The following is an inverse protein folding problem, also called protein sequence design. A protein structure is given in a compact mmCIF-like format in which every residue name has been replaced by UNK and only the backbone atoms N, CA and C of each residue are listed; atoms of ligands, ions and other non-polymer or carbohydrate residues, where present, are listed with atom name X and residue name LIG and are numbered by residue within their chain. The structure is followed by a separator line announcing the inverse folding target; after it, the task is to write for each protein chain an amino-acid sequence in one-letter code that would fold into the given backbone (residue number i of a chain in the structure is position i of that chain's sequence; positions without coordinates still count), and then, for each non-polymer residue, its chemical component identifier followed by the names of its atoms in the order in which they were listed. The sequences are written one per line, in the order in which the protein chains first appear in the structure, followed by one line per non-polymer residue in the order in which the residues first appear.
data_IF_681867050438
#
_entry.id   IF_681867050438
#
_cell.length_a   1.000
_cell.length_b   1.000
_cell.length_c   1.000
_cell.angle_alpha   90.00
_cell.angle_beta   90.00
_cell.angle_gamma   90.00
#
_symmetry.space_group_name_H-M   'P 1'
#
loop_
_entity.id
_entity.type
_entity.pdbx_description
1 polymer ?
#
# COMPACT_ATOMS: atom_id res chain seq x y z
N UNK A 1 -2.72 -41.42 -6.59
CA UNK A 1 -1.59 -41.52 -5.54
C UNK A 1 -0.55 -40.20 -5.81
N UNK A 2 -0.37 -40.12 -7.08
CA UNK A 2 1.16 -39.23 -7.46
C UNK A 2 0.23 -37.93 -7.11
N UNK A 3 -0.67 -37.40 -7.75
CA UNK A 3 -1.46 -36.09 -7.58
C UNK A 3 -2.10 -36.10 -6.12
N UNK A 4 -1.61 -36.45 -5.12
CA UNK A 4 -1.70 -35.73 -3.65
C UNK A 4 -0.75 -35.50 -3.36
N UNK A 5 0.84 -36.13 -3.50
CA UNK A 5 2.05 -36.47 -3.22
C UNK A 5 2.53 -34.80 -3.88
N UNK A 6 2.05 -34.46 -4.68
CA UNK A 6 2.75 -33.01 -5.78
C UNK A 6 1.93 -32.00 -4.95
N UNK A 7 0.30 -32.06 -4.91
CA UNK A 7 -0.30 -31.11 -4.36
C UNK A 7 0.11 -30.93 -2.95
N UNK A 8 0.72 -31.74 -2.13
CA UNK A 8 1.21 -31.65 -0.72
C UNK A 8 2.48 -30.71 -0.75
N UNK A 9 3.49 -31.33 -1.70
CA UNK A 9 4.59 -30.23 -1.71
C UNK A 9 4.88 -29.11 -2.21
N UNK A 10 3.53 -28.71 -2.76
CA UNK A 10 3.58 -27.63 -3.53
C UNK A 10 3.15 -26.48 -2.20
N UNK A 11 1.91 -27.04 -1.31
CA UNK A 11 1.99 -25.95 -0.40
C UNK A 11 2.53 -26.37 1.01
N UNK A 12 3.40 -27.13 1.26
CA UNK A 12 4.32 -27.19 1.94
C UNK A 12 5.80 -26.10 1.45
N UNK A 13 5.90 -26.07 0.31
CA UNK A 13 7.05 -24.85 -0.34
C UNK A 13 6.69 -24.30 0.14
N UNK A 14 5.03 -23.47 -0.37
CA UNK A 14 4.53 -22.41 0.32
C UNK A 14 4.48 -21.96 1.36
N UNK A 15 4.17 -22.62 2.00
CA UNK A 15 4.40 -22.44 3.72
C UNK A 15 5.67 -22.34 3.96
N UNK A 16 6.64 -22.98 4.24
CA UNK A 16 7.92 -22.67 4.39
C UNK A 16 8.11 -21.31 3.72
N UNK A 17 7.79 -20.83 2.17
CA UNK A 17 8.14 -19.45 2.23
C UNK A 17 7.86 -17.91 2.93
N UNK A 18 6.28 -18.70 3.44
CA UNK A 18 6.24 -17.41 4.18
C UNK A 18 6.09 -17.57 5.15
N UNK A 19 6.62 -18.74 6.02
CA UNK A 19 6.89 -18.63 7.66
C UNK A 19 8.49 -18.02 7.31
N UNK A 20 9.22 -18.12 6.55
CA UNK A 20 10.10 -17.36 6.00
C UNK A 20 10.45 -15.59 5.29
N UNK A 21 9.38 -15.43 5.26
CA UNK A 21 8.99 -14.07 4.72
C UNK A 21 9.09 -13.06 5.65
N UNK A 22 8.08 -13.30 6.96
CA UNK A 22 7.54 -12.40 7.88
C UNK A 22 8.41 -12.37 9.22
N UNK A 23 9.56 -13.25 9.26
CA UNK A 23 10.04 -13.76 10.56
C UNK A 23 10.77 -12.44 10.57
N UNK A 24 11.28 -11.14 10.53
CA UNK A 24 11.70 -10.46 11.59
C UNK A 24 10.56 -9.41 12.17
N UNK A 25 9.51 -9.87 11.70
CA UNK A 25 8.20 -8.81 12.28
C UNK A 25 8.44 -9.23 13.97
N UNK A 26 8.22 -8.32 14.45
CA UNK A 26 8.19 -8.43 15.71
C UNK A 26 6.89 -8.52 16.44
N UNK A 27 5.75 -8.94 16.09
CA UNK A 27 4.67 -9.52 16.99
C UNK A 27 4.76 -11.11 16.39
N UNK A 28 4.53 -12.24 16.68
CA UNK A 28 4.76 -13.15 16.58
C UNK A 28 3.43 -13.47 15.47
N UNK A 29 1.76 -12.66 15.95
CA UNK A 29 1.22 -12.96 15.32
C UNK A 29 1.16 -12.22 13.84
N UNK A 30 1.98 -11.55 13.37
CA UNK A 30 2.69 -10.55 12.57
C UNK A 30 1.64 -9.28 13.14
N UNK A 31 0.28 -9.18 13.16
CA UNK A 31 -0.82 -8.39 13.36
C UNK A 31 -1.36 -8.68 14.53
N UNK A 32 -1.71 -7.09 15.10
CA UNK A 32 -2.18 -6.93 16.64
C UNK A 32 -3.21 -6.55 16.06
N UNK A 33 -4.12 -6.81 16.62
CA UNK A 33 -5.93 -5.61 17.23
C UNK A 33 -6.20 -5.78 18.19
N UNK A 34 -5.68 -4.34 18.58
CA UNK A 34 -6.24 -3.56 19.89
C UNK A 34 -7.90 -3.39 20.04
N UNK A 35 -8.59 -3.85 20.79
CA UNK A 35 -9.86 -3.38 21.13
C UNK A 35 -9.65 -1.66 21.39
N UNK A 36 -10.49 -0.81 20.94
CA UNK A 36 -10.92 0.38 21.56
C UNK A 36 -11.97 0.57 22.07
N UNK A 37 -13.52 -0.17 21.52
CA UNK A 37 -14.65 -0.42 22.47
C UNK A 37 -15.05 -1.07 21.97
N UNK A 38 -15.84 -1.66 22.47
CA UNK A 38 -17.13 -2.57 22.37
C UNK A 38 -17.29 -2.48 20.35
N UNK A 39 -17.34 -1.59 19.41
CA UNK A 39 -17.87 -1.67 18.27
C UNK A 39 -16.64 -1.27 17.15
N UNK A 40 -15.21 -0.61 18.15
CA UNK A 40 -14.19 -0.25 16.80
C UNK A 40 -13.05 -0.92 18.09
N UNK A 41 -12.20 -1.15 16.47
CA UNK A 41 -10.55 -1.87 16.67
C UNK A 41 -9.81 -1.39 15.88
N UNK A 42 -8.81 -1.41 16.47
CA UNK A 42 -7.59 -0.83 15.54
C UNK A 42 -6.52 -1.75 14.98
N UNK A 43 -6.28 -1.85 13.38
CA UNK A 43 -5.35 -3.03 13.29
C UNK A 43 -3.96 -2.67 12.92
N UNK A 44 -3.27 -3.32 14.13
CA UNK A 44 -1.37 -2.52 14.11
C UNK A 44 -1.01 -3.21 12.80
N UNK A 45 -0.26 -2.47 11.96
CA UNK A 45 0.11 -2.94 10.72
C UNK A 45 1.80 -2.39 11.01
N UNK A 46 1.90 -1.92 11.92
CA UNK A 46 3.62 -1.44 12.22
C UNK A 46 4.70 -2.05 13.30
N UNK A 47 4.52 -3.59 12.87
CA UNK A 47 4.70 -4.73 13.70
C UNK A 47 6.38 -5.25 12.86
N UNK A 48 6.42 -4.83 11.46
CA UNK A 48 7.23 -5.42 10.75
C UNK A 48 8.68 -4.40 11.09
N UNK A 49 9.57 -4.77 10.29
CA UNK A 49 11.18 -4.12 10.42
C UNK A 49 11.17 -3.03 10.33
N UNK A 50 10.26 -2.35 9.29
CA UNK A 50 10.42 -0.33 8.81
C UNK A 50 9.46 0.16 9.22
N UNK A 51 8.57 -0.62 10.48
CA UNK A 51 7.54 -0.12 11.21
C UNK A 51 6.36 0.47 10.12
N UNK A 52 6.19 -0.32 9.09
CA UNK A 52 5.20 0.27 8.07
C UNK A 52 4.39 -0.89 7.70
N UNK A 53 3.17 -0.95 7.36
CA UNK A 53 2.31 -1.71 6.82
C UNK A 53 2.57 -1.87 5.38
N UNK A 54 3.92 -1.06 4.30
CA UNK A 54 4.56 -1.60 3.77
C UNK A 54 5.18 -2.79 3.61
N UNK A 55 5.68 -3.31 4.83
CA UNK A 55 6.50 -4.74 4.82
C UNK A 55 5.90 -5.56 4.41
N UNK A 56 4.57 -5.24 4.82
CA UNK A 56 3.65 -6.88 4.34
C UNK A 56 4.03 -7.20 2.76
N UNK A 57 3.40 -6.39 2.17
CA UNK A 57 3.46 -6.30 0.74
C UNK A 57 4.91 -6.29 0.18
N UNK A 58 5.97 -5.68 0.60
CA UNK A 58 7.68 -5.46 0.06
C UNK A 58 8.45 -7.00 0.51
N UNK A 59 7.98 -7.61 2.05
CA UNK A 59 8.42 -8.67 2.02
C UNK A 59 8.14 -9.84 1.29
N UNK A 60 6.76 -9.60 1.14
CA UNK A 60 6.28 -10.81 0.28
C UNK A 60 7.04 -10.94 -1.23
N UNK A 61 6.99 -9.52 -1.97
CA UNK A 61 7.12 -9.55 -3.59
C UNK A 61 9.02 -9.65 -3.58
N UNK A 62 9.83 -9.38 -2.63
CA UNK A 62 11.19 -9.40 -2.24
C UNK A 62 11.11 -11.48 -2.42
N UNK A 63 10.48 -12.19 -1.48
CA UNK A 63 10.41 -13.10 -1.51
C UNK A 63 10.00 -14.09 -3.19
N UNK A 64 9.14 -13.94 -3.47
CA UNK A 64 8.23 -14.20 -5.03
C UNK A 64 9.35 -13.96 -5.94
N UNK A 65 9.84 -12.70 -6.16
CA UNK A 65 11.13 -12.49 -7.20
C UNK A 65 12.35 -13.04 -6.57
N UNK A 66 12.93 -13.29 -5.38
CA UNK A 66 13.87 -14.02 -5.41
C UNK A 66 13.61 -15.55 -5.65
N UNK A 67 12.26 -16.12 -5.39
CA UNK A 67 12.03 -17.37 -5.64
C UNK A 67 11.98 -18.03 -7.35
N UNK A 68 11.58 -17.04 -8.28
CA UNK A 68 11.38 -16.64 -9.41
C UNK A 68 12.77 -17.15 -9.57
N UNK A 69 13.49 -16.12 -9.42
CA UNK A 69 15.30 -15.58 -9.96
C UNK A 69 15.76 -16.65 -9.93
N UNK A 70 15.57 -17.82 -8.32
CA UNK A 70 16.72 -18.94 -8.29
C UNK A 70 15.94 -19.52 -9.26
N UNK A 71 14.84 -19.93 -9.87
CA UNK A 71 14.28 -20.73 -10.67
C UNK A 71 14.80 -20.71 -11.97
N UNK A 72 15.15 -19.56 -12.49
CA UNK A 72 15.35 -19.33 -13.71
C UNK A 72 17.25 -18.82 -13.65
N UNK A 73 17.55 -19.18 -12.62
CA UNK A 73 18.77 -19.06 -12.83
C UNK A 73 19.47 -17.52 -13.06
N UNK A 74 18.98 -16.40 -12.58
CA UNK A 74 18.85 -15.02 -12.93
C UNK A 74 19.19 -13.72 -11.50
N UNK A 75 19.11 -13.00 -11.74
CA UNK A 75 19.98 -12.31 -11.12
C UNK A 75 18.66 -10.65 -11.07
N UNK A 76 18.62 -10.07 -10.24
CA UNK A 76 17.83 -8.83 -10.75
C UNK A 76 17.97 -7.57 -10.26
N UNK A 77 17.79 -6.48 -10.51
CA UNK A 77 18.06 -4.49 -9.78
C UNK A 77 16.78 -4.25 -9.93
N UNK A 78 16.38 -3.95 -8.51
CA UNK A 78 15.33 -3.50 -8.16
C UNK A 78 16.01 -2.04 -8.29
N UNK A 79 15.09 -1.15 -9.01
CA UNK A 79 15.79 0.43 -8.98
C UNK A 79 14.61 1.39 -8.75
N UNK A 80 14.36 2.18 -8.12
CA UNK A 80 12.93 2.73 -7.43
C UNK A 80 14.04 4.39 -7.26
N UNK A 81 13.04 5.44 -6.71
CA UNK A 81 13.09 6.28 -6.02
C UNK A 81 11.80 6.51 -4.92
N UNK A 82 12.31 6.64 -3.94
CA UNK A 82 11.06 7.47 -2.63
C UNK A 82 12.19 8.41 -1.60
N UNK A 83 10.41 9.03 -1.56
CA UNK A 83 10.91 10.25 -0.03
C UNK A 83 10.29 9.46 1.36
N UNK A 84 10.18 8.36 1.37
CA UNK A 84 9.99 7.72 2.69
C UNK A 84 9.58 6.44 2.38
N UNK A 85 8.32 5.49 3.89
CA UNK A 85 8.29 3.90 4.35
C UNK A 85 8.61 3.38 2.75
N UNK A 86 7.95 4.09 1.50
CA UNK A 86 7.95 2.83 0.82
C UNK A 86 9.60 2.15 0.07
N UNK A 87 10.77 3.15 0.74
CA UNK A 87 11.95 3.16 -0.05
C UNK A 87 12.60 2.14 1.68
N UNK A 88 12.31 2.60 2.39
CA UNK A 88 12.84 1.73 3.62
C UNK A 88 12.41 0.24 3.83
N UNK A 89 11.39 -0.05 3.48
CA UNK A 89 10.74 -1.50 3.38
C UNK A 89 11.29 -2.12 2.36
N UNK A 90 11.14 -1.32 1.17
CA UNK A 90 11.89 -2.55 0.10
C UNK A 90 13.38 -2.80 0.59
N UNK A 91 14.21 -1.54 0.80
CA UNK A 91 15.63 -2.04 0.96
C UNK A 91 15.61 -2.75 2.15
N UNK A 92 14.72 -2.86 3.28
CA UNK A 92 14.74 -4.16 3.72
C UNK A 92 14.56 -4.95 3.39
N UNK A 93 13.43 -5.45 2.70
CA UNK A 93 12.85 -6.89 2.02
C UNK A 93 13.93 -6.98 0.87
N UNK A 94 14.49 -6.75 0.29
CA UNK A 94 15.59 -6.84 -0.70
C UNK A 94 17.04 -7.21 0.07
N UNK A 95 17.30 -6.88 1.16
CA UNK A 95 18.63 -6.98 2.03
C UNK A 95 18.87 -8.76 2.25
N UNK A 96 17.92 -9.28 2.56
CA UNK A 96 18.21 -10.66 2.41
C UNK A 96 18.44 -11.47 1.10
N UNK A 97 18.30 -10.67 -0.02
CA UNK A 97 18.18 -11.89 -1.35
C UNK A 97 19.59 -11.45 -1.87
N UNK A 98 20.73 -12.09 -1.76
CA UNK A 98 21.31 -12.18 -3.08
C UNK A 98 21.67 -11.87 -4.26
N UNK A 99 20.69 -12.90 -4.98
CA UNK A 99 19.84 -12.62 -6.58
C UNK A 99 19.39 -11.26 -6.95
N UNK A 100 19.28 -10.51 -5.60
CA UNK A 100 18.31 -9.10 -6.09
C UNK A 100 19.62 -7.90 -5.32
N UNK A 101 19.42 -7.00 -6.02
CA UNK A 101 20.38 -5.46 -6.07
C UNK A 101 19.34 -4.46 -6.17
N UNK A 102 19.79 -4.11 -5.13
CA UNK A 102 18.51 -2.77 -4.76
C UNK A 102 19.25 -1.31 -5.11
N UNK A 103 18.98 -0.73 -5.45
CA UNK A 103 19.49 0.73 -6.16
C UNK A 103 18.29 2.22 -6.09
N UNK A 104 18.04 2.50 -4.59
CA UNK A 104 17.00 3.39 -4.42
C UNK A 104 17.31 5.28 -4.45
N UNK A 105 17.08 5.72 -5.13
CA UNK A 105 17.58 7.22 -5.10
C UNK A 105 16.49 8.10 -4.04
N UNK A 106 16.89 8.57 -3.13
CA UNK A 106 16.43 9.34 -1.98
C UNK A 106 16.82 11.02 -2.61
N UNK A 107 15.86 11.58 -2.68
CA UNK A 107 15.98 12.98 -2.31
C UNK A 107 16.44 13.86 -1.45
N UNK A 108 17.25 14.51 -1.52
CA UNK A 108 17.85 15.37 -0.07
C UNK A 108 16.73 16.45 0.33
N UNK A 109 16.20 16.30 1.55
CA UNK A 109 15.58 17.41 2.21
C UNK A 109 14.08 16.85 2.68
N UNK A 110 13.45 16.23 2.15
CA UNK A 110 11.91 15.99 2.42
C UNK A 110 11.40 14.71 2.97
N UNK A 111 12.15 14.02 3.94
CA UNK A 111 12.56 12.53 4.91
C UNK A 111 12.63 13.31 6.00
N UNK A 112 11.88 12.18 6.64
CA UNK A 112 12.19 12.20 8.25
C UNK A 112 13.33 11.44 8.74
N UNK A 113 14.50 11.64 9.95
CA UNK A 113 15.80 11.27 10.05
C UNK A 113 15.98 9.83 10.16
N UNK A 114 14.79 9.35 10.89
CA UNK A 114 14.31 7.89 11.27
C UNK A 114 14.17 6.79 9.95
N UNK A 115 13.45 7.69 9.01
CA UNK A 115 13.47 7.15 7.48
C UNK A 115 14.87 7.20 6.61
N UNK A 116 15.19 8.24 6.63
CA UNK A 116 16.81 8.37 6.02
C UNK A 116 17.98 7.37 7.15
N UNK A 117 18.16 7.28 8.21
CA UNK A 117 18.60 5.94 8.75
C UNK A 117 18.40 5.11 8.81
N UNK A 118 16.82 4.04 8.44
CA UNK A 118 16.41 3.13 8.18
C UNK A 118 16.89 2.59 7.05
N UNK A 119 17.29 3.29 5.71
CA UNK A 119 17.58 3.65 4.77
C UNK A 119 19.36 3.29 4.70
N UNK A 120 19.95 4.16 4.96
CA UNK A 120 21.65 4.41 4.39
C UNK A 120 21.91 3.43 5.72
N UNK A 121 21.93 3.25 6.67
CA UNK A 121 22.40 2.77 7.80
C UNK A 121 22.91 0.66 7.56
N UNK A 122 21.72 0.49 6.54
CA UNK A 122 21.89 -0.53 6.20
C UNK A 122 23.24 -1.31 5.41
N UNK A 123 24.04 -2.02 5.97
CA UNK A 123 25.21 -2.70 6.08
C UNK A 123 25.31 -4.04 5.33
N UNK A 124 24.86 -3.67 3.90
CA UNK A 124 24.66 -5.55 3.08
C UNK A 124 25.29 -5.07 1.56
N UNK A 125 26.26 -6.17 1.18
CA UNK A 125 26.30 -5.91 -0.07
C UNK A 125 25.62 -5.63 -1.53
N UNK A 126 24.66 -5.72 -1.40
CA UNK A 126 23.65 -5.61 -2.64
C UNK A 126 22.31 -4.69 -2.15
N UNK A 127 22.83 -3.53 -1.53
CA UNK A 127 21.74 -2.56 -0.81
C UNK A 127 22.48 -1.07 -1.09
N UNK A 128 21.89 -0.18 -2.26
CA UNK A 128 22.66 1.12 -2.28
C UNK A 128 21.72 2.04 -2.33
N UNK A 129 21.35 2.68 -1.41
CA UNK A 129 20.77 3.80 -1.27
C UNK A 129 21.48 5.41 -1.52
N UNK A 130 21.22 5.77 -2.73
CA UNK A 130 21.54 6.85 -3.85
C UNK A 130 21.22 7.87 -2.94
N UNK A 131 21.73 9.35 -2.21
CA UNK A 131 21.45 10.56 -2.25
C UNK A 131 21.54 10.80 -3.29
N UNK A 132 20.26 11.99 -3.63
CA UNK A 132 20.21 12.66 -5.12
C UNK A 132 20.19 14.39 -4.35
N UNK A 133 21.11 14.83 -4.89
CA UNK A 133 20.53 16.85 -5.57
C UNK A 133 19.45 16.58 -6.47
N UNK A 134 18.20 16.92 -5.65
CA UNK A 134 17.36 17.12 -6.41
C UNK A 134 16.02 16.80 -5.32
N UNK A 135 15.05 16.77 -6.68
CA UNK A 135 13.46 16.59 -5.79
C UNK A 135 12.88 15.33 -6.12
N UNK A 136 11.59 14.85 -5.84
CA UNK A 136 11.84 13.26 -5.70
C UNK A 136 11.05 12.90 -7.34
N UNK A 137 10.53 14.16 -7.75
CA UNK A 137 10.20 13.94 -9.16
C UNK A 137 11.03 13.76 -10.18
N UNK A 138 12.46 14.56 -10.05
CA UNK A 138 13.72 14.60 -10.20
C UNK A 138 14.10 12.64 -10.47
N UNK A 139 13.64 12.25 -9.17
CA UNK A 139 14.83 11.00 -9.16
C UNK A 139 13.49 10.01 -9.57
N UNK A 140 12.29 10.32 -10.06
CA UNK A 140 11.35 9.52 -10.91
C UNK A 140 11.73 9.48 -12.17
N UNK A 141 11.91 10.71 -12.53
CA UNK A 141 12.21 10.89 -14.09
C UNK A 141 13.29 9.59 -14.31
N UNK A 142 14.53 9.79 -13.57
CA UNK A 142 15.50 9.12 -13.47
C UNK A 142 15.73 7.65 -13.60
N UNK A 143 14.43 7.29 -12.83
CA UNK A 143 14.34 5.75 -12.70
C UNK A 143 13.38 5.58 -13.71
N UNK A 144 11.94 6.16 -14.10
CA UNK A 144 11.39 6.18 -15.19
C UNK A 144 12.35 5.45 -16.86
N UNK A 145 13.98 6.56 -17.25
CA UNK A 145 14.57 6.71 -18.10
C UNK A 145 15.33 5.22 -18.29
N UNK A 146 15.42 5.06 -16.57
CA UNK A 146 16.04 3.49 -16.31
C UNK A 146 15.43 2.70 -16.85
N UNK A 147 14.41 3.21 -16.99
CA UNK A 147 13.55 1.33 -17.13
C UNK A 147 12.81 1.62 -18.66
N UNK A 148 13.42 2.86 -19.62
CA UNK A 148 13.34 2.68 -21.14
C UNK A 148 14.76 2.02 -21.60
N UNK A 149 15.59 2.83 -21.01
CA UNK A 149 17.28 2.36 -21.54
C UNK A 149 17.56 0.45 -21.66
N UNK A 150 17.22 0.11 -20.29
CA UNK A 150 17.82 -1.03 -20.15
C UNK A 150 19.15 -1.76 -20.78
N UNK A 151 20.31 -0.70 -21.53
CA UNK A 151 21.11 -1.01 -22.30
C UNK A 151 22.42 -1.64 -21.22
N UNK A 152 22.24 -0.96 -19.92
CA UNK A 152 22.93 -1.30 -18.61
C UNK A 152 22.93 -2.74 -17.92
N UNK A 153 21.21 -3.64 -18.38
CA UNK A 153 21.37 -4.82 -17.53
C UNK A 153 22.21 -6.05 -19.00
N UNK A 154 22.45 -6.83 -17.68
CA UNK A 154 23.30 -8.27 -18.69
C UNK A 154 22.29 -8.73 -19.42
N UNK A 155 22.40 -9.91 -19.77
CA UNK A 155 21.65 -11.24 -20.20
C UNK A 155 20.44 -11.83 -19.28
N UNK A 156 21.67 -11.88 -18.22
CA UNK A 156 20.39 -12.73 -16.96
C UNK A 156 20.32 -12.04 -16.03
N UNK A 157 19.90 -10.74 -16.12
CA UNK A 157 19.25 -9.56 -15.24
C UNK A 157 18.12 -8.99 -15.89
N UNK A 158 17.37 -8.98 -14.95
CA UNK A 158 15.77 -8.53 -14.43
C UNK A 158 16.08 -6.99 -14.18
N UNK A 159 15.14 -6.30 -14.41
CA UNK A 159 14.64 -4.77 -13.78
C UNK A 159 13.42 -4.71 -13.14
N UNK A 160 13.16 -4.79 -11.67
CA UNK A 160 12.06 -4.89 -11.25
C UNK A 160 11.69 -3.44 -10.62
N UNK A 161 10.40 -3.34 -10.76
CA UNK A 161 10.30 -1.54 -9.52
C UNK A 161 9.23 -2.53 -8.51
N UNK A 162 9.27 -1.31 -7.14
CA UNK A 162 8.86 -1.86 -6.15
C UNK A 162 7.85 -0.78 -5.59
N UNK A 163 7.24 -0.22 -6.73
CA UNK A 163 6.31 1.01 -6.39
C UNK A 163 5.04 0.39 -5.69
N UNK A 164 3.61 1.31 -5.58
CA UNK A 164 2.75 1.10 -4.90
C UNK A 164 2.00 -0.08 -6.18
N UNK A 165 2.14 0.18 -7.68
CA UNK A 165 1.10 -0.83 -8.25
C UNK A 165 1.72 -2.59 -8.75
N UNK A 166 2.47 -2.81 -7.68
CA UNK A 166 3.47 -3.84 -7.89
C UNK A 166 2.16 -4.90 -6.84
N UNK A 167 1.34 -6.16 -8.00
CA UNK A 167 0.40 -6.56 -8.16
C UNK A 167 0.37 -7.43 -6.31
N UNK A 168 1.73 -8.17 -6.44
CA UNK A 168 2.23 -8.98 -5.25
C UNK A 168 2.14 -8.22 -3.74
N UNK A 169 2.30 -7.01 -4.30
CA UNK A 169 2.36 -5.93 -2.74
C UNK A 169 0.77 -5.65 -2.07
N UNK A 170 0.24 -5.36 -2.99
CA UNK A 170 -1.27 -6.13 -2.95
C UNK A 170 -1.87 -7.33 -2.20
N UNK A 171 -1.43 -8.31 -2.85
CA UNK A 171 -1.51 -9.76 -2.36
C UNK A 171 -0.84 -9.69 -1.34
N UNK A 172 -0.16 -9.32 -0.48
CA UNK A 172 0.22 -9.13 1.02
C UNK A 172 -0.26 -8.71 1.67
N UNK A 173 -1.37 -7.51 0.91
CA UNK A 173 -2.18 -6.53 1.83
C UNK A 173 -3.47 -7.44 2.23
N UNK A 174 -3.83 -8.18 1.23
CA UNK A 174 -5.31 -8.82 1.83
C UNK A 174 -5.37 -9.66 2.47
N UNK A 175 -4.26 -10.02 2.52
CA UNK A 175 -4.38 -11.36 3.70
C UNK A 175 -4.26 -10.76 5.51
N UNK A 176 -4.29 -9.41 5.82
CA UNK A 176 -4.64 -8.49 6.87
C UNK A 176 -5.67 -8.39 7.06
N UNK A 177 -6.94 -8.09 5.98
CA UNK A 177 -8.31 -7.92 6.35
C UNK A 177 -9.22 -10.06 6.42
N UNK A 178 -8.09 -10.65 5.83
CA UNK A 178 -9.19 -11.91 6.02
C UNK A 178 -8.76 -12.29 7.04
N UNK A 179 -7.35 -11.76 8.05
CA UNK A 179 -6.95 -12.02 9.60
C UNK A 179 -7.89 -11.34 10.27
N UNK A 180 -7.93 -9.96 9.85
CA UNK A 180 -9.14 -9.18 11.18
C UNK A 180 -10.43 -9.95 11.31
N UNK A 181 -11.21 -10.23 9.85
CA UNK A 181 -12.36 -11.08 9.93
C UNK A 181 -12.45 -12.21 10.70
N UNK A 182 -11.52 -12.89 10.29
CA UNK A 182 -11.39 -14.11 11.03
C UNK A 182 -11.01 -14.26 12.75
N UNK A 183 -10.81 -12.94 13.12
CA UNK A 183 -10.58 -12.83 14.75
C UNK A 183 -11.65 -12.02 15.04
N UNK A 184 -12.28 -11.28 14.75
CA UNK A 184 -13.51 -10.64 15.10
C UNK A 184 -14.69 -11.61 15.55
N UNK A 185 -15.09 -11.29 16.27
CA UNK A 185 -16.03 -12.63 17.41
C UNK A 185 -17.12 -12.72 16.71
N UNK A 186 -17.38 -12.33 15.81
CA UNK A 186 -18.72 -12.41 15.00
C UNK A 186 -18.41 -12.42 13.56
N UNK A 187 -17.78 -13.13 12.65
CA UNK A 187 -18.01 -14.11 11.28
C UNK A 187 -19.28 -13.82 10.21
N UNK A 188 -20.57 -13.55 11.36
CA UNK A 188 -21.38 -13.58 10.36
C UNK A 188 -21.86 -12.31 10.09
N UNK A 189 -21.80 -11.65 10.50
CA UNK A 189 -21.85 -10.11 10.72
C UNK A 189 -20.86 -9.25 9.61
N UNK A 190 -21.04 -8.49 8.48
CA UNK A 190 -20.21 -7.76 7.62
C UNK A 190 -19.30 -6.85 8.60
N UNK A 191 -18.04 -6.21 8.76
CA UNK A 191 -17.06 -5.52 8.67
C UNK A 191 -17.18 -4.18 7.94
N UNK A 192 -17.25 -3.19 8.64
CA UNK A 192 -16.47 -1.93 8.21
C UNK A 192 -15.05 -1.79 8.29
N UNK A 193 -14.56 -1.27 7.01
CA UNK A 193 -12.91 -1.16 7.37
C UNK A 193 -12.67 0.39 7.17
N UNK A 194 -12.04 1.30 7.94
CA UNK A 194 -11.91 2.46 7.43
C UNK A 194 -10.52 2.37 7.14
N UNK A 195 -9.86 3.36 5.67
CA UNK A 195 -8.80 2.80 5.55
C UNK A 195 -7.88 4.34 5.41
N UNK A 196 -6.79 4.51 6.19
CA UNK A 196 -5.78 5.48 5.66
C UNK A 196 -5.61 5.91 4.39
N UNK A 197 -5.41 6.50 3.25
CA UNK A 197 -5.31 6.26 1.74
C UNK A 197 -4.58 7.33 1.31
N UNK A 198 -3.09 7.06 0.80
CA UNK A 198 -3.15 7.99 -0.33
C UNK A 198 -3.03 7.64 -1.96
N UNK A 199 -1.91 6.46 -2.30
CA UNK A 199 -1.86 5.41 -3.23
C UNK A 199 -3.06 4.66 -4.24
N UNK A 200 -4.30 4.51 -3.18
CA UNK A 200 -4.84 3.36 -2.76
C UNK A 200 -5.09 2.14 -2.74
N UNK A 201 -3.53 1.87 -2.67
CA UNK A 201 -3.17 0.26 -2.59
C UNK A 201 -4.22 -0.65 -1.33
N UNK A 202 -3.89 0.45 -0.19
CA UNK A 202 -4.28 -0.76 0.52
C UNK A 202 -6.32 -0.70 0.80
N UNK A 203 -6.69 0.44 0.27
CA UNK A 203 -8.17 0.29 -0.31
C UNK A 203 -8.68 -0.56 -0.79
N UNK A 204 -8.19 -1.14 -1.98
CA UNK A 204 -8.05 -1.81 -3.62
C UNK A 204 -7.85 -3.37 -2.82
N UNK A 205 -7.10 -3.27 -1.87
CA UNK A 205 -7.16 -5.08 -1.42
C UNK A 205 -7.98 -5.22 -0.48
N UNK A 206 -8.59 -4.27 0.45
CA UNK A 206 -9.48 -4.57 1.07
C UNK A 206 -11.08 -5.00 0.00
N UNK A 207 -11.23 -3.87 -0.95
CA UNK A 207 -12.11 -4.33 -2.25
C UNK A 207 -11.71 -5.77 -2.68
N UNK A 208 -10.25 -5.98 -2.66
CA UNK A 208 -9.84 -7.38 -3.33
C UNK A 208 -10.33 -8.47 -2.47
N UNK A 209 -10.21 -8.26 -1.06
CA UNK A 209 -10.98 -9.15 -0.39
C UNK A 209 -12.39 -9.46 -0.49
N UNK A 210 -12.77 -8.77 -0.48
CA UNK A 210 -14.36 -8.52 -0.83
C UNK A 210 -14.97 -9.40 -1.74
N UNK A 211 -14.44 -8.72 -3.08
CA UNK A 211 -14.68 -9.99 -4.27
C UNK A 211 -13.52 -11.38 -4.09
N UNK A 212 -13.14 -11.75 -3.32
CA UNK A 212 -12.88 -12.86 -2.52
C UNK A 212 -13.48 -13.66 -1.57
N UNK A 213 -15.02 -12.79 -0.96
CA UNK A 213 -15.99 -13.62 -0.35
C UNK A 213 -16.03 -13.45 1.41
N UNK A 214 -15.00 -12.03 1.57
CA UNK A 214 -14.51 -11.71 2.72
C UNK A 214 -15.94 -10.55 2.99
N UNK A 215 -16.89 -10.93 3.92
CA UNK A 215 -18.34 -10.36 4.31
C UNK A 215 -17.55 -9.04 4.86
N UNK A 216 -17.95 -7.65 4.07
CA UNK A 216 -17.79 -6.62 4.50
C UNK A 216 -18.95 -5.33 3.85
N UNK A 217 -19.33 -5.05 4.82
CA UNK A 217 -20.47 -3.69 5.15
C UNK A 217 -19.73 -2.48 3.84
N UNK A 218 -18.86 -1.96 4.41
CA UNK A 218 -18.48 -0.66 3.96
C UNK A 218 -17.25 -0.72 4.23
N UNK A 219 -16.47 -0.10 3.04
CA UNK A 219 -15.10 0.46 3.18
C UNK A 219 -15.33 1.82 3.00
N UNK A 220 -14.82 2.29 4.29
CA UNK A 220 -14.21 3.74 4.48
C UNK A 220 -12.94 4.80 3.80
N UNK A 221 -12.92 5.15 2.88
CA UNK A 221 -11.70 5.77 1.91
C UNK A 221 -11.60 6.47 2.89
N UNK A 222 -10.22 6.75 3.80
CA UNK A 222 -9.85 8.05 4.91
C UNK A 222 -9.05 8.70 3.68
N UNK A 223 -8.62 10.24 3.75
CA UNK A 223 -8.20 10.45 3.26
C UNK A 223 -7.82 11.96 3.56
N UNK A 224 -6.69 12.41 3.53
CA UNK A 224 -6.27 14.05 4.37
C UNK A 224 -6.45 15.26 3.30
N UNK A 225 -6.37 16.31 3.24
CA UNK A 225 -6.08 17.46 2.61
C UNK A 225 -6.30 16.91 1.49
N UNK A 226 -5.28 16.24 0.56
CA UNK A 226 -5.02 15.63 -0.60
C UNK A 226 -6.17 14.24 -1.27
N UNK A 227 -7.52 15.27 -1.56
CA UNK A 227 -9.27 15.30 -1.09
C UNK A 227 -8.83 14.25 -2.64
N UNK A 228 -8.13 14.20 -3.96
CA UNK A 228 -8.84 13.57 -4.72
C UNK A 228 -9.46 12.48 -5.35
N UNK A 229 -9.54 11.38 -3.81
CA UNK A 229 -10.41 10.57 -3.86
C UNK A 229 -11.63 11.01 -3.00
N UNK A 230 -11.76 11.80 -1.95
CA UNK A 230 -12.80 12.08 -1.74
C UNK A 230 -14.03 12.71 -2.45
N UNK A 231 -13.27 13.45 -3.27
CA UNK A 231 -13.90 14.15 -4.50
C UNK A 231 -14.56 13.09 -5.06
N UNK A 232 -14.03 12.39 -5.93
CA UNK A 232 -14.42 11.14 -6.76
C UNK A 232 -15.69 10.61 -5.98
N UNK A 233 -15.60 10.01 -5.21
CA UNK A 233 -16.45 9.30 -4.32
C UNK A 233 -17.87 10.04 -3.69
N UNK A 234 -17.64 11.12 -3.60
CA UNK A 234 -18.77 12.24 -2.80
C UNK A 234 -19.25 13.31 -3.99
N UNK A 235 -18.95 13.46 -5.34
CA UNK A 235 -18.92 14.53 -6.44
C UNK A 235 -18.55 13.99 -8.04
N UNK A 236 -17.80 13.42 -7.58
CA UNK A 236 -17.76 12.08 -9.41
C UNK A 236 -16.39 13.27 -9.94
N UNK A 237 -15.70 13.80 -9.15
CA UNK A 237 -14.39 14.34 -9.13
C UNK A 237 -13.42 13.94 -9.02
N UNK A 238 -12.74 13.22 -9.96
CA UNK A 238 -11.32 12.92 -10.58
C UNK A 238 -10.48 13.66 -10.96
N UNK A 239 -10.16 15.31 -10.73
CA UNK A 239 -9.58 16.03 -10.95
C UNK A 239 -8.07 15.99 -9.96
N UNK A 240 -6.87 16.27 -11.32
CA UNK A 240 -5.74 16.56 -10.23
C UNK A 240 -5.75 18.31 -9.87
N UNK A 241 -5.00 18.00 -8.34
CA UNK A 241 -4.91 19.33 -7.54
C UNK A 241 -3.75 18.84 -7.32
N UNK A 242 -3.08 20.43 -6.96
CA UNK A 242 -1.73 20.45 -6.30
C UNK A 242 -1.07 19.73 -5.19
N UNK A 243 -0.15 18.99 -5.01
CA UNK A 243 -0.41 18.44 -3.27
C UNK A 243 0.20 19.67 -2.37
N UNK A 244 -0.84 19.26 -0.92
CA UNK A 244 -0.33 20.06 0.34
C UNK A 244 0.21 19.41 1.18
N UNK A 245 1.69 19.85 1.70
CA UNK A 245 1.77 19.08 2.81
C UNK A 245 1.17 18.78 3.70
N UNK A 246 0.80 17.58 4.68
CA UNK A 246 0.13 17.72 6.02
C UNK A 246 1.03 17.09 6.88
N UNK A 247 0.58 16.76 8.11
CA UNK A 247 1.54 15.80 8.83
C UNK A 247 0.99 13.94 8.83
N UNK A 248 0.33 13.53 7.98
CA UNK A 248 0.45 12.57 7.44
C UNK A 248 0.89 12.35 6.22
N UNK A 249 2.32 12.44 5.77
CA UNK A 249 3.05 12.55 4.59
C UNK A 249 2.91 11.66 3.72
N UNK A 250 2.82 10.14 4.07
CA UNK A 250 2.35 8.58 3.01
C UNK A 250 1.44 9.05 2.61
N UNK A 251 0.50 10.11 3.08
CA UNK A 251 -0.77 9.92 2.17
C UNK A 251 -1.06 11.18 1.20
N UNK A 252 0.22 12.03 0.98
CA UNK A 252 0.06 13.64 0.26
C UNK A 252 0.60 13.07 -1.30
N UNK A 253 -0.59 12.97 -1.81
CA UNK A 253 -0.48 12.95 -3.41
C UNK A 253 -1.35 13.69 -3.95
N UNK A 254 -1.25 13.67 -5.67
CA UNK A 254 -2.03 14.16 -6.25
C UNK A 254 -2.78 13.39 -7.41
N UNK A 255 -2.22 11.95 -7.30
CA UNK A 255 -3.02 11.13 -8.18
C UNK A 255 -3.09 9.67 -7.60
N UNK A 256 -3.63 9.06 -6.98
CA UNK A 256 -3.73 7.65 -6.30
C UNK A 256 -3.87 6.28 -7.62
N UNK A 257 -2.23 6.49 -7.56
CA UNK A 257 -1.77 4.99 -8.12
C UNK A 257 -2.32 3.78 -8.91
N UNK A 258 -3.36 3.61 -7.59
CA UNK A 258 -3.84 1.77 -7.68
C UNK A 258 -5.64 2.27 -8.03
N UNK A 259 -5.85 3.41 -8.07
CA UNK A 259 -7.12 4.05 -8.53
C UNK A 259 -8.43 3.44 -9.99
N UNK A 260 -6.93 3.44 -10.84
CA UNK A 260 -6.86 2.98 -12.19
C UNK A 260 -7.52 1.59 -12.23
N UNK A 261 -6.98 0.52 -10.99
CA UNK A 261 -7.70 -0.87 -10.85
C UNK A 261 -8.88 -1.20 -10.41
N UNK A 262 -9.26 0.41 -9.50
CA UNK A 262 -11.13 0.07 -8.84
C UNK A 262 -11.87 0.74 -10.53
N UNK A 263 -10.67 1.65 -10.99
CA UNK A 263 -12.30 1.85 -12.38
C UNK A 263 -12.17 1.16 -13.44
N UNK A 264 -11.37 0.38 -13.84
CA UNK A 264 -11.59 -1.07 -14.69
C UNK A 264 -12.37 -1.38 -14.40
N UNK A 265 -12.39 -2.61 -12.85
CA UNK A 265 -12.61 -3.76 -12.27
C UNK A 265 -14.07 -3.24 -12.28
N UNK A 266 -14.61 -2.16 -11.01
CA UNK A 266 -15.76 -1.60 -10.75
C UNK A 266 -16.73 -1.00 -11.51
N UNK A 267 -16.09 0.27 -12.27
CA UNK A 267 -17.19 1.20 -13.06
C UNK A 267 -17.04 0.54 -14.33
N UNK A 268 -16.10 0.18 -14.63
CA UNK A 268 -16.09 -0.33 -16.60
C UNK A 268 -16.11 -1.66 -16.99
N UNK A 269 -16.39 -2.06 -15.63
CA UNK A 269 -16.66 -3.87 -16.15
C UNK A 269 -15.40 -4.57 -17.26
N UNK A 270 -14.77 -4.19 -16.55
CA UNK A 270 -13.11 -4.27 -17.59
C UNK A 270 -12.95 -4.36 -18.25
N UNK A 271 -13.60 -3.17 -18.87
CA UNK A 271 -12.96 -2.72 -20.49
C UNK A 271 -11.85 -1.97 -20.43
N UNK A 272 -10.64 -2.38 -21.39
CA UNK A 272 -9.37 -1.90 -20.94
C UNK A 272 -9.22 -0.75 -22.39
N UNK A 273 -10.40 -0.71 -23.09
CA UNK A 273 -10.49 0.52 -23.98
C UNK A 273 -10.50 1.48 -23.57
N UNK A 274 -11.80 1.38 -22.96
CA UNK A 274 -12.66 2.41 -22.44
C UNK A 274 -11.85 3.20 -21.05
N UNK A 275 -11.43 2.00 -20.36
CA UNK A 275 -9.92 2.53 -19.47
C UNK A 275 -9.11 3.55 -19.76
N UNK A 276 -8.60 2.93 -20.89
CA UNK A 276 -7.16 3.16 -21.96
C UNK A 276 -7.54 5.23 -22.51
N UNK A 277 -9.06 4.90 -22.92
CA UNK A 277 -9.12 6.46 -23.72
C UNK A 277 -9.44 7.39 -22.24
N UNK A 278 -10.17 7.33 -21.35
CA UNK A 278 -9.86 7.70 -19.90
C UNK A 278 -8.59 8.09 -19.77
N UNK A 279 -7.50 7.58 -19.30
CA UNK A 279 -6.54 8.01 -18.49
C UNK A 279 -5.95 8.08 -20.14
N UNK A 280 -5.92 8.48 -21.04
CA UNK A 280 -4.90 8.96 -22.23
C UNK A 280 -4.95 10.89 -22.17
N UNK A 281 -6.71 11.05 -21.88
CA UNK A 281 -6.75 12.85 -21.45
C UNK A 281 -6.32 12.95 -20.02
N UNK A 282 -5.89 12.05 -18.89
CA UNK A 282 -5.81 12.60 -17.56
C UNK A 282 -4.29 12.61 -17.52
N UNK A 283 -3.83 13.88 -17.07
CA UNK A 283 -4.60 14.75 -15.93
C UNK A 283 -5.11 16.03 -16.42
N UNK A 284 -4.96 16.54 -17.71
CA UNK A 284 -5.51 17.41 -18.51
C UNK A 284 -7.08 17.52 -18.81
N UNK A 285 -7.74 16.53 -18.41
CA UNK A 285 -9.29 16.31 -17.80
C UNK A 285 -9.68 15.59 -16.75
N UNK A 286 -9.88 16.06 -15.91
CA UNK A 286 -11.00 15.25 -14.69
C UNK A 286 -11.72 13.96 -15.23
N UNK A 287 -11.20 13.05 -14.37
CA UNK A 287 -12.09 11.84 -14.54
C UNK A 287 -13.63 11.68 -13.89
N UNK A 288 -14.35 11.53 -14.60
CA UNK A 288 -15.83 11.62 -14.26
C UNK A 288 -17.10 10.30 -14.98
N UNK A 289 -17.45 9.39 -14.06
CA UNK A 289 -18.18 8.52 -14.42
C UNK A 289 -19.31 8.64 -14.24
N UNK A 290 -20.11 7.77 -15.73
CA UNK A 290 -21.34 7.96 -15.84
C UNK A 290 -22.52 8.19 -14.14
N UNK A 291 -23.64 8.47 -14.24
CA UNK A 291 -23.98 9.05 -13.19
C UNK A 291 -24.36 7.53 -12.40
N UNK A 292 -25.33 6.64 -13.14
CA UNK A 292 -25.82 5.72 -12.58
C UNK A 292 -24.89 4.52 -12.21
N UNK A 293 -23.88 4.40 -12.73
CA UNK A 293 -22.69 3.22 -12.30
C UNK A 293 -21.84 4.09 -11.40
N UNK A 294 -21.54 5.18 -11.15
CA UNK A 294 -20.93 6.14 -10.18
C UNK A 294 -21.76 6.41 -8.61
N UNK A 295 -22.82 6.05 -8.61
CA UNK A 295 -23.99 6.09 -7.75
C UNK A 295 -23.69 4.21 -7.04
N UNK A 296 -23.88 3.20 -8.02
CA UNK A 296 -23.52 2.21 -7.39
C UNK A 296 -22.24 1.52 -5.92
N UNK A 297 -21.35 2.77 -6.48
CA UNK A 297 -20.23 3.06 -5.67
C UNK A 297 -20.64 2.95 -3.72
N UNK A 298 -21.72 3.74 -3.86
CA UNK A 298 -22.43 3.96 -2.73
C UNK A 298 -22.60 2.81 -1.83
N UNK A 299 -23.02 1.69 -2.23
CA UNK A 299 -23.25 0.12 -1.56
C UNK A 299 -21.88 0.04 -0.85
N UNK A 300 -21.27 -0.18 -1.21
CA UNK A 300 -19.74 -0.52 -1.00
C UNK A 300 -18.96 0.61 0.21
N UNK A 301 -18.73 1.35 -0.73
CA UNK A 301 -17.64 2.96 -0.35
C UNK A 301 -18.48 3.84 -0.04
N UNK A 302 -17.53 4.34 1.19
CA UNK A 302 -17.70 5.73 1.71
C UNK A 302 -16.62 6.75 2.03
N UNK A 303 -16.55 7.70 2.03
CA UNK A 303 -14.77 8.83 1.69
C UNK A 303 -15.50 9.77 2.71
N UNK A 304 -14.29 10.02 3.58
CA UNK A 304 -13.92 11.28 4.38
C UNK A 304 -12.84 11.71 4.01
N UNK A 305 -12.52 13.47 3.90
CA UNK A 305 -11.70 14.09 4.03
C UNK A 305 -11.52 14.85 5.43
N UNK A 306 -10.06 14.80 5.84
CA UNK A 306 -9.48 14.93 7.18
C UNK A 306 -8.44 15.79 7.21
N UNK A 307 -8.68 17.02 7.94
CA UNK A 307 -7.70 18.31 7.38
C UNK A 307 -6.67 17.61 8.76
N UNK A 308 -5.31 18.42 9.30
CA UNK A 308 -4.82 18.62 10.21
C UNK A 308 -4.85 18.81 11.72
N UNK A 309 -6.19 19.61 11.36
CA UNK A 309 -6.56 20.19 12.98
C UNK A 309 -7.53 18.71 13.28
N UNK A 310 -8.45 18.08 12.28
CA UNK A 310 -9.29 17.15 12.88
C UNK A 310 -8.03 15.88 13.22
N UNK A 311 -7.66 15.69 12.47
CA UNK A 311 -6.41 14.59 13.05
C UNK A 311 -5.50 15.13 14.19
N UNK A 312 -5.14 15.98 14.61
CA UNK A 312 -4.44 16.52 15.82
C UNK A 312 -5.37 16.10 16.98
N UNK A 313 -6.68 16.64 16.84
CA UNK A 313 -7.99 16.56 17.82
C UNK A 313 -8.10 15.21 18.26
N UNK A 314 -8.30 14.33 17.22
CA UNK A 314 -8.86 12.98 16.88
C UNK A 314 -7.74 12.11 17.66
N UNK A 315 -5.70 12.51 17.28
CA UNK A 315 -5.03 11.71 18.02
C UNK A 315 -4.80 12.24 19.58
N UNK A 316 -4.81 13.27 20.12
CA UNK A 316 -5.30 13.72 21.59
C UNK A 316 -6.87 12.76 22.04
N UNK A 317 -7.53 13.08 21.22
CA UNK A 317 -9.12 12.35 22.28
C UNK A 317 -8.49 10.63 22.07
N UNK A 318 -7.96 9.55 20.81
CA UNK A 318 -7.64 8.65 21.26
C UNK A 318 -6.36 8.69 22.56
N UNK A 319 -5.60 9.62 22.85
CA UNK A 319 -4.92 9.46 23.78
C UNK A 319 -5.68 9.60 25.36
N UNK A 320 -6.52 11.02 24.87
CA UNK A 320 -7.85 10.72 26.85
C UNK A 320 -8.19 9.71 27.03
N UNK A 321 -8.76 9.25 26.21
CA UNK A 321 -10.06 8.48 26.27
C UNK A 321 -9.83 7.24 26.23
N UNK A 322 -9.20 7.10 25.21
CA UNK A 322 -8.84 5.21 25.29
C UNK A 322 -7.04 4.70 26.09
N UNK A 323 -6.03 5.86 26.27
CA UNK A 323 -4.59 5.88 26.65
C UNK A 323 -4.22 5.24 25.62
N UNK A 324 -4.51 5.23 24.28
CA UNK A 324 -4.16 5.06 23.32
C UNK A 324 -3.51 5.45 22.21
N UNK A 325 -2.16 5.32 21.98
CA UNK A 325 -1.37 6.55 21.15
C UNK A 325 -1.52 5.80 19.38
N UNK A 326 -2.12 6.56 18.66
CA UNK A 326 -2.52 6.71 17.06
C UNK A 326 -1.53 7.83 16.67
N UNK A 327 -1.03 7.03 15.24
CA UNK A 327 -0.12 8.19 14.30
C UNK A 327 -1.06 8.93 13.46
N UNK A 328 -0.44 10.11 12.99
CA UNK A 328 -1.58 10.86 11.82
C UNK A 328 -1.87 10.59 10.92
N UNK A 329 -1.38 8.86 10.19
CA UNK A 329 -2.57 8.63 9.56
C UNK A 329 -3.67 7.53 9.79
N UNK A 330 -3.61 7.03 11.34
CA UNK A 330 -4.21 6.17 11.73
C UNK A 330 -5.36 7.28 12.33
N UNK A 331 -4.65 8.37 12.81
CA UNK A 331 -6.08 9.33 13.23
C UNK A 331 -6.93 9.90 12.02
N UNK A 332 -6.25 9.77 10.95
CA UNK A 332 -7.44 10.73 9.80
C UNK A 332 -8.27 9.18 9.38
N UNK A 333 -8.00 7.69 9.46
CA UNK A 333 -8.89 6.91 9.58
C UNK A 333 -9.89 6.86 10.82
N UNK A 334 -9.16 6.68 11.93
CA UNK A 334 -10.17 7.50 13.07
C UNK A 334 -11.37 7.99 13.34
N UNK A 335 -10.86 9.23 12.06
CA UNK A 335 -11.78 10.44 12.28
C UNK A 335 -13.02 10.36 11.87
N UNK A 336 -12.64 9.48 10.69
CA UNK A 336 -13.57 9.29 9.26
C UNK A 336 -14.71 8.24 10.48
N UNK A 337 -14.16 7.57 10.97
CA UNK A 337 -15.53 6.51 11.69
C UNK A 337 -15.90 7.26 12.72
N UNK A 338 -15.45 7.86 13.66
CA UNK A 338 -15.90 9.41 14.53
C UNK A 338 -17.27 9.77 13.83
N UNK A 339 -17.03 10.27 12.60
CA UNK A 339 -17.88 11.44 11.38
C UNK A 339 -19.25 10.18 11.24
N UNK A 340 -18.53 9.27 11.10
CA UNK A 340 -19.99 7.94 10.65
C UNK A 340 -21.12 7.75 11.74
N UNK A 341 -20.24 8.01 13.43
CA UNK A 341 -21.31 7.63 14.53
C UNK A 341 -22.14 8.56 14.44
N UNK A 342 -21.78 9.85 14.21
CA UNK A 342 -22.76 11.22 14.56
C UNK A 342 -23.80 11.61 13.15
#
# INVERSE_FOLDING_TARGET
LRTSSAASDVYKRQEDMLDNTWHDFAEKNLIKIVEINETTSVLELFHGPTAAFKDFGLQLAAAFFNKTLETENKTAIVFGATSGDTGSAAIDACKHFKSIKSFILIPEGNMSEIQRKQMTTVDKSNVFPILADGTFDDCQDIVKEGFKQRSFLKNDQYLLAVNSINWVRIIGQICYYFYAALRSNNLSQPLNFSVPTGNFGNVFACYSASKMGLPLSKIIVAVNSNDILYRFFKENDYSKRDVTETISPSMDISVASNFERLLYDFYLDRNSKVCSDIYSNFPKTAININEDVWQKSDELFLSYSVDDNATYSTMKYFKNEFNYIIDPHTAVAAEAVLKLNH
#
